data_IF_352765886186
#
_entry.id   IF_352765886186
#
_cell.length_a   1.000
_cell.length_b   1.000
_cell.length_c   1.000
_cell.angle_alpha   90.00
_cell.angle_beta   90.00
_cell.angle_gamma   90.00
#
_symmetry.space_group_name_H-M   'P 1'
#
loop_
_entity.id
_entity.type
_entity.pdbx_description
1 polymer ?
#
# COMPACT_ATOMS: atom_id res chain seq x y z
N UNK A 1 -0.39 14.73 -11.02
CA UNK A 1 0.30 14.21 -9.78
C UNK A 1 0.48 12.65 -9.84
N UNK A 2 1.22 12.12 -9.08
CA UNK A 2 1.91 10.77 -9.24
C UNK A 2 0.71 10.40 -8.08
N UNK A 3 -0.40 9.40 -8.42
CA UNK A 3 -0.97 8.24 -7.64
C UNK A 3 0.34 7.62 -7.17
N UNK A 4 0.07 7.00 -6.69
CA UNK A 4 0.81 5.39 -5.51
C UNK A 4 -0.31 4.32 -4.94
N UNK A 5 0.28 3.21 -5.28
CA UNK A 5 -0.07 2.27 -4.98
C UNK A 5 0.14 1.68 -3.32
N UNK A 6 -0.57 1.09 -3.13
CA UNK A 6 -0.87 0.24 -2.03
C UNK A 6 -1.71 -1.34 -1.80
N UNK A 7 -0.89 -1.75 -1.06
CA UNK A 7 -1.42 -3.65 -0.80
C UNK A 7 -3.12 -3.58 0.04
N UNK A 8 -3.45 -4.41 -0.44
CA UNK A 8 -5.20 -4.48 0.02
C UNK A 8 -4.93 -5.46 0.98
N UNK A 9 -3.70 -5.97 1.08
CA UNK A 9 -4.26 -6.97 2.52
C UNK A 9 -2.93 -6.81 3.89
N UNK A 10 -1.86 -5.89 3.79
CA UNK A 10 -1.15 -5.33 4.37
C UNK A 10 -1.07 -4.21 4.41
N UNK A 11 -1.65 -3.74 4.12
CA UNK A 11 -1.71 -1.69 3.41
C UNK A 11 -0.44 -1.37 2.98
N UNK A 12 0.33 -2.12 2.82
CA UNK A 12 2.00 -1.59 2.53
C UNK A 12 2.27 -0.49 1.64
N UNK A 13 3.11 0.47 1.23
CA UNK A 13 2.93 1.14 -0.32
C UNK A 13 4.05 0.82 -0.84
N UNK A 14 4.78 -0.26 -0.28
CA UNK A 14 5.90 -0.90 -1.07
C UNK A 14 5.43 -1.82 -2.30
N UNK A 15 4.45 -1.02 -3.51
CA UNK A 15 3.93 -2.19 -4.29
C UNK A 15 4.36 -1.57 -5.78
N UNK A 16 4.76 -2.65 -6.23
CA UNK A 16 5.53 -2.89 -7.93
C UNK A 16 4.83 -3.37 -9.01
N UNK A 17 5.24 -3.06 -10.16
CA UNK A 17 4.66 -3.76 -11.21
C UNK A 17 5.07 -5.72 -10.65
N UNK A 18 3.68 -6.73 -10.97
CA UNK A 18 4.51 -7.97 -10.74
C UNK A 18 5.11 -8.42 -12.21
N UNK A 19 6.21 -9.08 -11.97
CA UNK A 19 6.91 -9.63 -13.73
C UNK A 19 6.91 -10.80 -13.68
N UNK A 20 6.08 -11.91 -13.23
CA UNK A 20 6.03 -13.12 -13.86
C UNK A 20 5.37 -13.53 -14.98
N UNK A 21 5.09 -14.70 -14.53
CA UNK A 21 4.41 -15.07 -16.36
C UNK A 21 2.86 -15.29 -16.70
N UNK A 22 2.43 -14.47 -15.72
CA UNK A 22 0.79 -14.02 -15.63
C UNK A 22 -0.07 -13.46 -16.30
N UNK A 23 -0.83 -13.79 -17.22
CA UNK A 23 -0.84 -12.59 -17.83
C UNK A 23 -1.92 -11.70 -17.22
N UNK A 24 -2.06 -10.39 -17.97
CA UNK A 24 -2.98 -9.21 -17.16
C UNK A 24 -1.97 -8.18 -15.96
N UNK A 25 -1.94 -7.09 -15.81
CA UNK A 25 -1.44 -6.30 -15.14
C UNK A 25 -1.66 -6.69 -13.41
N UNK A 26 -0.75 -6.92 -12.66
CA UNK A 26 -0.51 -7.64 -11.84
C UNK A 26 0.73 -6.96 -10.72
N UNK A 27 0.20 -7.06 -9.68
CA UNK A 27 0.88 -6.03 -8.38
C UNK A 27 1.82 -7.35 -7.49
N UNK A 28 3.03 -6.86 -7.20
CA UNK A 28 4.06 -7.22 -5.66
C UNK A 28 4.08 -6.95 -4.84
N UNK A 29 3.75 -7.21 -3.16
CA UNK A 29 3.70 -5.98 -2.38
C UNK A 29 5.11 -6.90 -1.61
N UNK A 30 5.83 -5.96 -1.15
CA UNK A 30 7.44 -6.13 -0.69
C UNK A 30 7.42 -6.44 0.62
N UNK A 31 6.17 -5.65 1.45
CA UNK A 31 5.64 -6.34 2.78
C UNK A 31 5.48 -7.20 3.24
N UNK A 32 4.27 -7.96 2.61
CA UNK A 32 4.16 -9.62 2.63
C UNK A 32 3.93 -10.49 1.31
N UNK A 33 4.54 -10.09 0.17
CA UNK A 33 4.81 -10.92 -0.74
C UNK A 33 3.71 -11.21 -1.16
N UNK A 34 2.58 -10.39 -1.17
CA UNK A 34 1.05 -10.56 -1.38
C UNK A 34 1.28 -10.29 -2.95
N UNK A 35 0.42 -11.33 -4.18
CA UNK A 35 0.34 -11.16 -5.79
C UNK A 35 -0.88 -10.57 -5.60
N UNK A 36 -0.74 -8.98 -6.02
CA UNK A 36 -2.34 -8.34 -5.93
C UNK A 36 -2.70 -8.76 -7.48
N UNK A 37 -4.02 -8.12 -7.95
CA UNK A 37 -4.73 -8.06 -9.47
C UNK A 37 -5.01 -6.81 -9.10
N UNK A 38 -5.66 -5.69 -7.87
CA UNK A 38 -6.62 -5.36 -7.42
C UNK A 38 -5.46 -4.27 -6.45
N UNK A 39 -4.59 -3.21 -6.41
CA UNK A 39 -4.14 -2.49 -5.71
C UNK A 39 -5.18 -1.25 -5.22
N UNK A 40 -5.16 -0.73 -3.82
CA UNK A 40 -5.99 0.54 -3.63
C UNK A 40 -4.99 1.59 -4.06
N UNK A 41 -5.21 2.62 -5.11
CA UNK A 41 -4.73 3.82 -5.58
C UNK A 41 -4.93 5.20 -4.40
N UNK A 42 -4.09 5.75 -4.41
CA UNK A 42 -4.22 6.88 -3.34
C UNK A 42 -3.42 8.34 -4.07
N UNK A 43 -4.11 9.19 -4.45
CA UNK A 43 -3.75 10.64 -5.09
C UNK A 43 -2.80 11.35 -4.06
N UNK A 44 -2.97 11.31 -2.76
CA UNK A 44 -1.99 11.71 -1.76
C UNK A 44 -2.01 11.16 -0.49
N UNK A 45 -0.93 11.57 0.35
CA UNK A 45 -0.47 10.55 1.66
C UNK A 45 -1.61 10.90 2.00
N UNK A 46 -2.06 11.85 2.62
CA UNK A 46 -3.11 12.57 3.96
C UNK A 46 -4.29 11.44 3.33
N UNK A 47 -4.88 11.05 2.65
CA UNK A 47 -5.74 10.48 2.47
C UNK A 47 -5.32 8.76 2.67
N UNK A 48 -4.55 8.25 2.39
CA UNK A 48 -3.61 7.15 2.64
C UNK A 48 -3.93 7.06 3.97
N UNK A 49 -3.53 8.02 4.98
CA UNK A 49 -3.33 8.36 6.87
C UNK A 49 -4.76 7.76 7.08
N UNK A 50 -5.33 9.16 6.75
CA UNK A 50 -6.73 9.39 6.96
C UNK A 50 -7.52 7.78 6.99
N UNK A 51 -7.12 6.81 5.30
CA UNK A 51 -7.21 5.80 5.55
C UNK A 51 -7.04 4.54 6.80
N UNK A 52 -5.62 4.38 6.74
CA UNK A 52 -5.16 3.63 7.56
C UNK A 52 -5.81 3.52 8.82
N UNK A 53 -5.98 5.09 9.09
CA UNK A 53 -6.69 5.64 10.53
C UNK A 53 -7.68 4.88 11.30
N UNK A 54 -8.39 4.28 10.16
CA UNK A 54 -9.78 3.21 9.84
C UNK A 54 -9.22 2.22 10.27
N UNK A 55 -8.95 1.71 8.77
CA UNK A 55 -8.72 0.57 8.48
C UNK A 55 -7.53 -0.40 9.29
N UNK A 56 -6.53 0.16 9.75
CA UNK A 56 -5.45 -0.24 10.74
C UNK A 56 -4.77 0.78 11.39
N UNK A 57 -5.49 0.73 12.49
CA UNK A 57 -4.98 1.96 13.69
C UNK A 57 -3.57 1.44 14.17
N UNK A 58 -2.92 0.39 13.97
CA UNK A 58 -1.76 -0.33 14.70
C UNK A 58 -0.29 0.53 13.76
N UNK A 59 -1.41 0.07 12.53
CA UNK A 59 0.15 0.85 11.55
C UNK A 59 -0.13 1.98 10.80
N UNK A 60 -0.86 2.62 11.15
CA UNK A 60 -1.04 4.56 11.16
C UNK A 60 -0.44 4.60 12.97
N UNK A 61 -0.38 4.01 13.72
CA UNK A 61 0.13 4.54 14.72
C UNK A 61 1.74 4.30 15.16
N UNK A 62 2.03 2.77 14.30
CA UNK A 62 3.71 2.92 13.85
C UNK A 62 4.09 3.69 12.81
N UNK A 63 3.35 4.61 11.85
CA UNK A 63 3.86 5.45 10.56
C UNK A 63 3.98 6.50 11.50
N UNK A 64 3.29 6.99 12.49
CA UNK A 64 3.43 8.49 13.01
C UNK A 64 4.35 8.17 13.82
N UNK A 65 4.24 7.24 14.53
CA UNK A 65 6.07 7.04 15.80
C UNK A 65 7.22 7.47 14.77
N UNK A 66 7.18 7.11 13.34
CA UNK A 66 8.32 7.15 12.86
C UNK A 66 8.72 8.47 12.25
N UNK A 67 7.79 8.90 12.11
CA UNK A 67 7.84 10.50 11.64
C UNK A 67 7.99 11.58 12.91
N UNK A 68 8.00 11.21 14.43
CA UNK A 68 8.37 11.78 15.39
C UNK A 68 9.82 12.18 15.76
N UNK A 69 10.88 10.45 15.25
CA UNK A 69 12.09 10.57 15.69
C UNK A 69 12.65 11.10 13.85
#
# INVERSE_FOLDING_TARGET
MTSFRICTNCYGYRVYPWMGFMTGDRYQCQDCEEILIMPLEFDSIEDYLAFLKVQSPEKFSKIQKNMED
#
